data_IF_234643434005
#
_entry.id   IF_234643434005
#
_cell.length_a   1.000
_cell.length_b   1.000
_cell.length_c   1.000
_cell.angle_alpha   90.00
_cell.angle_beta   90.00
_cell.angle_gamma   90.00
#
_symmetry.space_group_name_H-M   'P 1'
#
loop_
_entity.id
_entity.type
_entity.pdbx_description
1 polymer ?
#
# COMPACT_ATOMS: atom_id res chain seq x y z
N UNK A 1 1.11 14.18 11.86
CA UNK A 1 -0.50 14.72 11.07
C UNK A 1 -1.31 13.05 12.51
N UNK A 2 -2.24 13.92 12.81
CA UNK A 2 -3.05 13.51 13.79
C UNK A 2 -3.87 12.36 13.79
N UNK A 3 -4.60 11.27 14.56
CA UNK A 3 -5.85 10.69 14.45
C UNK A 3 -6.94 10.66 13.26
N UNK A 4 -7.17 12.46 13.28
CA UNK A 4 -7.90 13.07 12.53
C UNK A 4 -7.67 12.59 10.98
N UNK A 5 -6.28 12.42 10.59
CA UNK A 5 -6.27 12.36 9.28
C UNK A 5 -6.73 10.71 8.60
N UNK A 6 -6.32 9.65 10.00
CA UNK A 6 -6.49 8.38 9.50
C UNK A 6 -8.03 7.91 9.73
N UNK A 7 -8.69 8.85 10.58
CA UNK A 7 -9.93 9.20 10.51
C UNK A 7 -10.68 10.07 9.27
N UNK A 8 -10.76 10.18 9.03
CA UNK A 8 -10.78 10.78 7.44
C UNK A 8 -10.85 10.20 6.13
N UNK A 9 -9.66 9.11 6.59
CA UNK A 9 -9.71 8.08 4.71
C UNK A 9 -10.64 7.38 5.05
N UNK A 10 -11.10 7.23 3.36
CA UNK A 10 -12.38 6.46 2.90
C UNK A 10 -11.81 5.02 3.48
N UNK A 11 -12.68 3.92 3.66
CA UNK A 11 -12.46 2.41 3.69
C UNK A 11 -11.50 2.13 2.65
N UNK A 12 -11.67 2.18 1.36
CA UNK A 12 -10.88 2.05 0.41
C UNK A 12 -8.98 2.66 0.48
N UNK A 13 -9.25 4.17 1.16
CA UNK A 13 -7.51 4.52 1.14
C UNK A 13 -6.66 3.74 2.42
N UNK A 14 -8.09 3.28 3.36
CA UNK A 14 -7.11 2.40 4.54
C UNK A 14 -6.57 1.28 3.93
N UNK A 15 -7.32 0.42 3.43
CA UNK A 15 -7.22 -1.03 2.83
C UNK A 15 -5.70 -0.71 2.24
N UNK A 16 -5.58 0.41 1.13
CA UNK A 16 -4.21 0.64 0.31
C UNK A 16 -3.33 0.81 1.72
N UNK A 17 -3.77 1.63 2.55
CA UNK A 17 -2.53 2.30 3.69
C UNK A 17 -2.23 1.02 4.76
N UNK A 18 -3.22 -0.14 4.85
CA UNK A 18 -2.93 -1.00 5.73
C UNK A 18 -1.72 -2.24 4.94
N UNK A 19 -1.86 -2.19 3.57
CA UNK A 19 -1.00 -3.25 2.93
C UNK A 19 0.29 -2.75 2.86
N UNK A 20 0.48 -1.26 2.99
CA UNK A 20 1.48 -0.09 2.67
C UNK A 20 2.39 -0.52 3.79
N UNK A 21 1.66 -0.80 5.14
CA UNK A 21 3.07 -1.07 6.19
C UNK A 21 3.58 -2.25 6.20
N UNK A 22 2.43 -3.86 5.54
CA UNK A 22 3.59 -5.17 4.93
C UNK A 22 4.08 -5.16 4.21
N UNK A 23 4.47 -4.28 3.61
CA UNK A 23 5.06 -4.21 1.81
C UNK A 23 4.19 -4.86 1.03
N UNK A 24 3.07 -5.18 1.51
CA UNK A 24 2.48 -6.18 0.25
C UNK A 24 2.09 -6.10 -0.55
N UNK A 25 1.80 -7.17 -1.78
CA UNK A 25 1.39 -6.79 -2.70
C UNK A 25 -0.24 -6.32 -3.31
N UNK A 26 -0.02 -5.96 -5.00
CA UNK A 26 -1.14 -5.11 -4.94
C UNK A 26 -2.60 -5.80 -4.63
N UNK A 27 -2.71 -7.20 -4.66
CA UNK A 27 -4.21 -7.85 -4.63
C UNK A 27 -4.05 -8.09 -3.11
N UNK A 28 -3.33 -7.90 -2.26
CA UNK A 28 -3.54 -7.59 -0.95
C UNK A 28 -4.87 -6.77 -0.34
N UNK A 29 -4.61 -6.02 -1.04
CA UNK A 29 -5.76 -4.71 -0.83
C UNK A 29 -7.24 -5.29 -0.53
N UNK A 30 -7.73 -6.18 -1.64
CA UNK A 30 -9.00 -7.13 -1.22
C UNK A 30 -9.45 -7.29 -0.21
N UNK A 31 -7.89 -7.77 0.54
CA UNK A 31 -8.38 -8.87 1.61
C UNK A 31 -8.60 -7.55 3.20
N UNK A 32 -8.27 -6.70 2.83
CA UNK A 32 -8.26 -5.32 3.60
C UNK A 32 -9.93 -4.24 3.77
N UNK A 33 -10.58 -4.67 2.17
CA UNK A 33 -11.84 -3.74 2.14
C UNK A 33 -12.83 -4.65 3.00
N UNK A 34 -13.45 -3.49 3.44
CA UNK A 34 -14.52 -3.39 4.36
C UNK A 34 -16.35 -4.41 4.07
N UNK A 35 -16.11 -5.62 4.29
CA UNK A 35 -16.92 -6.22 3.46
C UNK A 35 -18.91 -5.98 3.62
N UNK A 36 -18.97 -4.91 4.80
CA UNK A 36 -19.70 -4.30 4.57
C UNK A 36 -20.42 -2.84 3.58
N UNK A 37 -19.73 -2.98 2.88
CA UNK A 37 -19.46 -1.53 1.48
C UNK A 37 -19.50 -2.15 0.38
N UNK A 38 -20.34 -1.96 -0.75
CA UNK A 38 -19.92 -2.32 -1.78
C UNK A 38 -18.87 -2.87 -2.17
N UNK A 39 -18.27 -3.71 -3.36
CA UNK A 39 -17.18 -4.51 -3.55
C UNK A 39 -16.66 -3.07 -4.86
N UNK A 40 -15.65 -2.24 -4.46
CA UNK A 40 -14.94 -1.30 -5.41
C UNK A 40 -14.48 -1.77 -6.79
N UNK A 41 -15.10 -1.13 -8.02
CA UNK A 41 -14.83 -1.80 -9.31
C UNK A 41 -13.08 -1.45 -9.25
N UNK A 42 -12.14 -2.41 -10.16
CA UNK A 42 -11.19 -2.01 -10.11
C UNK A 42 -10.27 -0.48 -10.72
N UNK A 43 -11.12 -0.11 -11.83
CA UNK A 43 -10.71 1.58 -12.08
C UNK A 43 -11.32 2.28 -10.55
N UNK A 44 -12.05 2.40 -9.90
CA UNK A 44 -12.03 2.93 -9.00
C UNK A 44 -11.08 2.69 -7.84
N UNK A 45 -10.21 1.66 -7.45
CA UNK A 45 -9.65 1.10 -7.05
C UNK A 45 -8.03 2.02 -6.89
N UNK A 46 -7.81 1.48 -8.77
CA UNK A 46 -7.14 2.65 -9.39
C UNK A 46 -6.81 4.14 -9.40
N UNK A 47 -7.70 4.65 -9.55
CA UNK A 47 -8.29 6.11 -9.31
C UNK A 47 -7.79 6.27 -7.82
N UNK A 48 -8.19 5.68 -7.02
CA UNK A 48 -8.14 6.30 -5.48
C UNK A 48 -6.46 5.78 -5.14
N UNK A 49 -5.55 4.97 -5.79
CA UNK A 49 -4.25 4.49 -5.41
C UNK A 49 -3.57 5.74 -6.07
N UNK A 50 -3.93 6.12 -7.74
CA UNK A 50 -2.93 6.92 -8.33
C UNK A 50 -2.90 8.47 -7.59
N UNK A 51 -4.06 8.45 -6.92
CA UNK A 51 -4.04 10.14 -6.06
C UNK A 51 -3.25 9.89 -4.35
N UNK A 52 -3.47 8.35 -4.19
CA UNK A 52 -2.33 8.25 -2.47
C UNK A 52 -0.64 8.62 -3.47
N UNK A 53 -0.75 8.08 -4.51
CA UNK A 53 0.62 8.08 -4.93
C UNK A 53 0.79 9.83 -5.31
N UNK A 54 -0.05 10.52 -6.27
CA UNK A 54 0.22 12.20 -6.25
C UNK A 54 0.27 12.90 -4.94
N UNK A 55 -0.56 12.24 -3.62
CA UNK A 55 -0.38 13.20 -2.69
C UNK A 55 1.46 12.98 -1.86
N UNK A 56 1.71 11.92 -2.98
CA UNK A 56 3.05 11.58 -2.23
C UNK A 56 3.51 10.74 -0.86
N UNK A 57 1.73 10.33 -1.01
CA UNK A 57 1.81 9.24 0.35
C UNK A 57 2.19 7.76 0.15
N UNK A 58 2.05 7.42 -0.73
CA UNK A 58 2.50 6.21 -1.17
C UNK A 58 3.70 6.18 -2.62
N UNK A 59 4.29 4.69 -3.00
CA UNK A 59 4.90 4.56 -4.19
C UNK A 59 4.47 2.91 -4.15
N UNK A 60 4.69 2.69 -5.60
CA UNK A 60 4.73 1.75 -6.09
C UNK A 60 5.97 1.01 -6.58
N UNK A 61 6.21 0.20 -6.28
CA UNK A 61 7.58 -0.86 -6.83
C UNK A 61 6.80 -2.47 -7.34
N UNK A 62 8.10 -3.13 -7.45
CA UNK A 62 8.15 -4.54 -7.55
C UNK A 62 8.94 -5.51 -6.68
N UNK A 63 8.36 -6.01 -5.89
CA UNK A 63 9.70 -6.79 -5.58
C UNK A 63 10.33 -7.51 -6.01
N UNK A 64 11.90 -7.48 -5.71
CA UNK A 64 13.19 -8.11 -6.27
C UNK A 64 13.49 -9.01 -5.01
N UNK A 65 15.10 -9.34 -5.36
CA UNK A 65 15.24 -10.85 -4.79
C UNK A 65 16.14 -9.72 -4.02
N UNK A 66 16.46 -9.97 -2.60
CA UNK A 66 17.62 -9.39 -2.05
C UNK A 66 17.99 -10.54 -0.89
N UNK A 67 19.60 -10.38 -1.11
CA UNK A 67 20.14 -11.51 -0.33
C UNK A 67 20.88 -10.68 0.86
N UNK A 68 20.94 -11.38 2.39
CA UNK A 68 21.14 -10.84 3.37
C UNK A 68 22.80 -11.09 3.84
N UNK A 69 23.90 -10.78 4.22
CA UNK A 69 25.35 -10.18 4.41
C UNK A 69 25.73 -12.09 4.58
N UNK A 70 24.49 -12.49 5.68
CA UNK A 70 24.63 -13.72 6.10
C UNK A 70 24.00 -14.45 4.93
N UNK A 71 23.99 -14.54 3.69
CA UNK A 71 23.65 -15.23 2.79
C UNK A 71 22.23 -15.79 2.71
N UNK A 72 21.19 -15.42 3.90
CA UNK A 72 19.58 -15.37 3.58
C UNK A 72 18.79 -14.75 2.30
N UNK A 73 18.33 -15.58 1.67
CA UNK A 73 17.25 -14.57 0.86
C UNK A 73 15.81 -14.75 1.11
N UNK A 74 15.65 -12.84 1.15
CA UNK A 74 14.45 -12.64 1.41
C UNK A 74 13.66 -11.78 0.20
N UNK A 75 13.00 -10.64 0.33
CA UNK A 75 12.54 -10.04 -0.71
C UNK A 75 12.38 -8.39 -0.39
N UNK A 76 12.48 -7.82 -0.99
CA UNK A 76 12.64 -6.01 -0.55
C UNK A 76 11.40 -5.52 -1.92
N UNK A 77 11.60 -4.28 -1.75
CA UNK A 77 10.70 -3.25 -2.45
C UNK A 77 12.10 -2.80 -3.15
N UNK A 78 11.79 -3.51 -4.86
CA UNK A 78 12.06 -2.71 -5.84
C UNK A 78 12.21 -1.45 -5.95
N UNK A 79 13.18 -0.40 -6.57
CA UNK A 79 12.96 0.84 -7.54
C UNK A 79 11.66 1.41 -7.50
N UNK A 80 10.80 2.38 -7.33
CA UNK A 80 9.17 2.96 -7.57
C UNK A 80 9.29 2.67 -9.21
N UNK A 81 8.11 2.60 -9.32
CA UNK A 81 7.73 2.67 -10.86
C UNK A 81 7.15 3.88 -11.49
N UNK A 82 7.66 4.73 -12.39
CA UNK A 82 7.53 5.83 -12.93
C UNK A 82 6.07 6.05 -12.54
N UNK A 83 5.71 6.98 -11.92
CA UNK A 83 4.28 7.46 -12.46
C UNK A 83 3.08 7.76 -13.70
N UNK A 84 4.07 8.03 -14.73
CA UNK A 84 3.93 7.99 -15.91
C UNK A 84 3.18 6.53 -16.65
N UNK A 85 3.91 5.57 -16.06
CA UNK A 85 3.33 4.20 -16.13
C UNK A 85 2.29 3.54 -15.27
N UNK A 86 2.03 3.82 -13.92
CA UNK A 86 1.08 3.47 -12.97
C UNK A 86 0.03 3.26 -14.01
N UNK A 87 -0.26 4.67 -14.38
CA UNK A 87 -2.15 4.14 -15.15
C UNK A 87 -2.23 2.99 -15.88
N UNK A 88 -1.38 3.06 -16.68
CA UNK A 88 -1.22 1.75 -17.87
C UNK A 88 -1.20 0.16 -16.84
N UNK A 89 -0.20 0.24 -16.13
CA UNK A 89 -0.35 -1.20 -14.95
C UNK A 89 -1.82 -0.95 -14.06
N UNK A 90 -2.28 0.12 -13.66
CA UNK A 90 -3.43 -0.20 -13.12
C UNK A 90 -4.47 -0.42 -13.83
N UNK A 91 -4.55 -0.17 -15.60
CA UNK A 91 -5.78 -0.71 -15.91
C UNK A 91 -6.11 -1.92 -16.60
N UNK A 92 -4.47 -2.90 -16.14
CA UNK A 92 -4.38 -4.03 -16.49
C UNK A 92 -5.30 -5.01 -15.44
N UNK A 93 -6.20 -5.59 -15.64
CA UNK A 93 -6.61 -6.45 -14.76
C UNK A 93 -5.27 -7.74 -13.61
N UNK A 94 -4.92 -7.80 -14.73
CA UNK A 94 -3.36 -8.60 -14.38
C UNK A 94 -2.82 -8.66 -13.20
N UNK A 95 -2.32 -7.07 -13.27
CA UNK A 95 -1.98 -6.41 -12.10
C UNK A 95 -2.66 -6.81 -10.39
N UNK A 96 -3.74 -7.12 -10.86
CA UNK A 96 -4.65 -7.35 -9.29
C UNK A 96 -4.72 -8.65 -9.05
N UNK A 97 -4.24 -9.25 -10.14
CA UNK A 97 -4.19 -11.10 -9.57
C UNK A 97 -2.81 -11.04 -8.72
N UNK A 98 -3.17 -12.48 -7.92
CA UNK A 98 -1.74 -12.89 -7.55
C UNK A 98 -0.98 -14.06 -8.25
N UNK A 99 0.12 -13.53 -8.14
CA UNK A 99 0.87 -14.30 -9.16
C UNK A 99 0.92 -15.69 -8.85
N UNK A 100 1.12 -16.30 -9.98
CA UNK A 100 1.19 -18.13 -9.86
C UNK A 100 2.39 -17.99 -9.12
N UNK A 101 3.79 -17.73 -9.48
CA UNK A 101 4.98 -18.22 -8.48
C UNK A 101 4.91 -17.19 -7.48
N UNK A 102 5.04 -18.51 -6.40
CA UNK A 102 5.16 -17.98 -5.06
C UNK A 102 6.29 -17.19 -4.31
N UNK A 103 7.13 -17.63 -5.48
CA UNK A 103 8.46 -16.09 -5.01
C UNK A 103 7.72 -14.60 -5.09
N UNK A 104 6.63 -14.50 -5.38
CA UNK A 104 6.55 -13.07 -5.85
C UNK A 104 7.49 -12.47 -6.26
N UNK A 105 8.78 -12.30 -6.84
CA UNK A 105 9.43 -11.52 -7.45
C UNK A 105 8.86 -10.80 -8.65
N UNK A 106 8.76 -10.16 -8.64
CA UNK A 106 8.42 -8.81 -10.32
C UNK A 106 6.82 -8.49 -9.67
N UNK A 107 6.02 -9.14 -8.75
CA UNK A 107 5.01 -8.71 -7.95
C UNK A 107 4.83 -6.86 -7.35
N UNK A 108 3.44 -6.54 -8.09
CA UNK A 108 3.73 -4.99 -7.87
C UNK A 108 3.58 -4.86 -6.45
N UNK A 109 4.60 -4.12 -5.57
CA UNK A 109 4.32 -3.93 -4.00
C UNK A 109 3.48 -2.28 -3.95
N UNK A 110 3.39 -2.19 -2.60
CA UNK A 110 2.70 -0.84 -1.83
C UNK A 110 3.80 -0.34 -0.72
N UNK A 111 4.19 0.53 -0.58
CA UNK A 111 5.53 0.70 0.76
C UNK A 111 4.76 2.61 0.60
N UNK A 112 4.87 2.95 2.04
CA UNK A 112 4.62 4.53 2.69
C UNK A 112 5.98 5.54 2.33
N UNK A 113 5.24 6.26 1.51
CA UNK A 113 6.93 7.63 1.97
C UNK A 113 6.79 8.02 3.10
N UNK A 114 7.95 8.80 3.56
CA UNK A 114 8.02 9.77 4.55
C UNK A 114 7.07 10.09 5.20
N UNK A 115 6.06 11.10 4.02
CA UNK A 115 4.89 11.95 4.30
C UNK A 115 3.38 10.33 4.34
N UNK A 116 3.05 9.81 3.55
CA UNK A 116 2.54 8.19 3.81
C UNK A 116 2.36 8.23 5.19
N UNK A 117 3.88 7.97 5.84
CA UNK A 117 3.69 7.30 7.47
C UNK A 117 3.53 8.69 7.99
N UNK A 118 3.31 9.69 8.11
CA UNK A 118 3.04 10.79 9.04
C UNK A 118 1.15 10.68 8.84
N UNK A 119 0.45 10.02 8.15
CA UNK A 119 -1.17 9.79 8.13
C UNK A 119 -1.28 8.76 9.26
N UNK A 120 -0.40 7.52 8.90
CA UNK A 120 -1.10 6.50 10.04
C UNK A 120 -0.27 6.22 11.14
N UNK A 121 0.17 7.91 11.65
CA UNK A 121 0.97 7.74 12.96
C UNK A 121 -0.28 8.35 13.86
N UNK A 122 0.08 8.07 15.41
CA UNK A 122 -0.91 8.91 16.39
C UNK A 122 0.42 9.86 16.77
N UNK A 123 -0.48 11.32 17.05
CA UNK A 123 0.36 11.90 17.52
C UNK A 123 0.70 11.94 19.16
N UNK A 124 2.31 11.79 19.46
CA UNK A 124 1.92 11.70 20.63
C UNK A 124 0.94 12.04 21.86
N UNK A 125 0.33 13.33 21.53
CA UNK A 125 -0.85 13.58 22.28
C UNK A 125 -1.87 12.57 22.71
N UNK A 126 -1.80 11.91 21.37
CA UNK A 126 -3.01 10.31 21.58
C UNK A 126 -2.80 9.93 21.48
N UNK A 127 -1.65 8.92 21.84
CA UNK A 127 -0.50 7.83 22.29
C UNK A 127 -0.93 8.14 23.90
N UNK A 128 -0.58 9.59 24.71
CA UNK A 128 -1.02 9.87 26.09
C UNK A 128 -2.17 9.62 26.18
N UNK A 129 -3.27 9.89 25.23
CA UNK A 129 -4.75 9.95 25.76
C UNK A 129 -5.08 8.63 25.99
N UNK A 130 -4.79 7.65 25.23
CA UNK A 130 -4.73 6.00 24.67
C UNK A 130 -4.52 5.42 26.19
N UNK A 131 -3.56 5.25 26.58
CA UNK A 131 -2.66 5.26 27.77
C UNK A 131 -3.25 5.39 28.77
N UNK A 132 -4.40 6.03 29.46
CA UNK A 132 -5.24 6.87 30.41
C UNK A 132 -6.62 6.25 30.53
N UNK A 133 -6.84 4.99 29.53
CA UNK A 133 -7.91 4.53 29.74
C UNK A 133 -7.98 3.38 29.71
#
# INVERSE_FOLDING_TARGET
MSLREWERLTHIERAFFINSFEMDILPGVFGDLDPAQPEPSLSELAFVLLRLVDNGWMEMGRYVRWVADDGRDDLAHGDPVPRDQLSALLADPASWEYPDDPSWIGALTLVKTEAGRTISRMSADEIAARDNV
#
